data_IF_279415302433
#
_entry.id   IF_279415302433
#
_cell.length_a   1.000
_cell.length_b   1.000
_cell.length_c   1.000
_cell.angle_alpha   90.00
_cell.angle_beta   90.00
_cell.angle_gamma   90.00
#
_symmetry.space_group_name_H-M   'P 1'
#
loop_
_entity.id
_entity.type
_entity.pdbx_description
1 polymer ?
#
# COMPACT_ATOMS: atom_id res chain seq x y z
N UNK A 1 14.20 -10.29 22.69
CA UNK A 1 14.82 -10.78 21.33
C UNK A 1 13.68 -11.82 20.57
N UNK A 2 13.65 -12.95 19.65
CA UNK A 2 13.24 -13.44 18.84
C UNK A 2 12.26 -14.07 19.46
N UNK A 3 12.95 -15.31 20.50
CA UNK A 3 12.73 -16.09 21.32
C UNK A 3 11.77 -15.48 22.80
N UNK A 4 11.31 -14.06 22.96
CA UNK A 4 11.40 -13.41 23.94
C UNK A 4 9.61 -13.44 23.86
N UNK A 5 8.52 -13.55 22.79
CA UNK A 5 7.04 -13.50 23.39
C UNK A 5 6.74 -14.37 24.05
N UNK A 6 4.99 -14.03 24.10
CA UNK A 6 4.77 -14.95 25.14
C UNK A 6 2.65 -15.56 24.45
N UNK A 7 2.44 -16.41 24.72
CA UNK A 7 1.08 -16.65 24.79
C UNK A 7 -0.11 -15.81 24.44
N UNK A 8 -0.71 -15.22 23.70
CA UNK A 8 -1.51 -14.33 23.67
C UNK A 8 -2.72 -14.93 24.48
N UNK A 9 -3.48 -14.18 24.98
CA UNK A 9 -4.29 -14.61 25.97
C UNK A 9 -6.05 -14.80 25.97
N UNK A 10 -5.73 -14.57 24.42
CA UNK A 10 -7.03 -14.68 23.06
C UNK A 10 -6.64 -14.53 21.50
N UNK A 11 -7.40 -14.73 21.03
CA UNK A 11 -6.97 -13.99 19.47
C UNK A 11 -6.81 -12.69 19.32
N UNK A 12 -5.81 -12.55 18.51
CA UNK A 12 -5.08 -11.29 18.24
C UNK A 12 -5.82 -10.96 16.84
N UNK A 13 -6.50 -9.59 17.26
CA UNK A 13 -7.26 -8.95 16.19
C UNK A 13 -6.59 -7.68 15.42
N UNK A 14 -6.20 -8.33 14.42
CA UNK A 14 -5.61 -7.63 13.23
C UNK A 14 -6.36 -6.29 12.42
N UNK A 15 -7.54 -5.93 12.70
CA UNK A 15 -9.07 -5.08 12.43
C UNK A 15 -8.90 -5.26 11.13
N UNK A 16 -8.89 -4.65 10.22
CA UNK A 16 -8.65 -4.08 8.52
C UNK A 16 -7.29 -4.56 7.90
N UNK A 17 -5.89 -4.63 8.73
CA UNK A 17 -5.00 -4.02 8.47
C UNK A 17 -4.22 -5.87 7.85
N UNK A 18 -4.24 -5.89 6.41
CA UNK A 18 -3.78 -7.17 5.63
C UNK A 18 -2.07 -7.67 6.14
N UNK A 19 -1.87 -6.33 5.96
CA UNK A 19 0.05 -6.67 6.66
C UNK A 19 0.02 -6.70 8.09
N UNK A 20 -0.72 -6.45 9.42
CA UNK A 20 -0.36 -6.97 10.42
C UNK A 20 -0.72 -8.52 10.62
N UNK A 21 -2.00 -8.85 10.13
CA UNK A 21 -2.13 -10.63 9.94
C UNK A 21 -1.30 -11.54 8.92
N UNK A 22 -0.71 -11.11 7.88
CA UNK A 22 0.14 -11.63 6.83
C UNK A 22 1.82 -11.53 7.46
N UNK A 23 2.26 -10.74 7.88
CA UNK A 23 3.80 -10.23 9.03
C UNK A 23 3.67 -11.39 10.17
N UNK A 24 2.48 -10.97 10.69
CA UNK A 24 2.57 -11.71 12.31
C UNK A 24 2.40 -13.27 12.26
N UNK A 25 1.86 -13.88 11.21
CA UNK A 25 1.63 -15.09 10.72
C UNK A 25 3.15 -15.46 10.23
N UNK A 26 4.11 -14.73 9.79
CA UNK A 26 5.18 -15.48 9.34
C UNK A 26 6.31 -15.31 11.18
N UNK A 27 5.85 -14.36 12.21
CA UNK A 27 6.87 -14.26 12.98
C UNK A 27 6.27 -15.32 14.05
N UNK A 28 5.08 -15.65 14.19
CA UNK A 28 4.36 -16.43 14.86
C UNK A 28 4.08 -18.19 14.69
N UNK A 29 4.51 -18.03 13.49
CA UNK A 29 5.34 -19.41 12.89
C UNK A 29 6.16 -19.97 13.41
N UNK A 30 7.19 -19.50 13.87
CA UNK A 30 8.55 -19.52 14.69
C UNK A 30 8.45 -19.57 16.13
N UNK A 31 7.53 -19.46 16.64
CA UNK A 31 6.80 -19.42 17.73
C UNK A 31 6.78 -20.62 18.41
N UNK A 32 6.97 -20.85 19.73
CA UNK A 32 6.86 -22.39 20.50
C UNK A 32 5.09 -22.49 21.37
N UNK A 33 4.36 -21.35 20.68
CA UNK A 33 2.82 -21.55 21.79
C UNK A 33 2.12 -21.16 19.99
N UNK A 34 0.86 -21.71 20.35
CA UNK A 34 -0.41 -21.28 19.53
C UNK A 34 -0.80 -19.95 19.42
N UNK A 35 -1.84 -19.53 18.21
CA UNK A 35 -1.82 -18.37 18.04
C UNK A 35 -3.11 -18.30 17.11
N UNK A 36 -4.00 -17.65 17.02
CA UNK A 36 -5.34 -17.05 16.44
C UNK A 36 -5.07 -15.66 15.82
N UNK A 37 -5.11 -15.71 14.45
CA UNK A 37 -5.48 -14.11 14.47
C UNK A 37 -6.86 -14.21 13.72
N UNK A 38 -7.45 -12.85 13.72
CA UNK A 38 -8.87 -12.54 13.13
C UNK A 38 -8.64 -11.46 12.95
N UNK A 39 -9.55 -11.09 12.02
CA UNK A 39 -10.10 -9.38 11.67
C UNK A 39 -11.32 -9.13 11.70
N UNK A 40 -11.72 -7.60 10.52
CA UNK A 40 -13.27 -6.93 10.85
C UNK A 40 -13.51 -7.86 9.41
N UNK A 41 -14.99 -7.28 8.49
CA UNK A 41 -15.81 -8.33 8.03
C UNK A 41 -15.05 -7.91 6.71
N UNK A 42 -14.08 -7.02 6.17
CA UNK A 42 -12.93 -6.94 5.00
C UNK A 42 -12.14 -7.91 5.01
N UNK A 43 -10.89 -7.52 6.04
CA UNK A 43 -10.01 -8.86 6.28
C UNK A 43 -10.62 -10.04 6.24
N UNK A 44 -11.68 -11.08 6.86
CA UNK A 44 -12.28 -11.87 6.43
C UNK A 44 -11.73 -12.68 5.24
N UNK A 45 -12.50 -11.35 4.35
CA UNK A 45 -12.27 -12.00 3.20
C UNK A 45 -11.33 -12.18 1.71
N UNK A 46 -10.28 -11.47 2.58
CA UNK A 46 -9.19 -11.32 2.00
C UNK A 46 -7.96 -12.81 2.18
N UNK A 47 -7.57 -12.94 0.91
CA UNK A 47 -6.89 -14.31 0.48
C UNK A 47 -5.09 -14.13 1.30
N UNK A 48 -5.37 -15.13 2.25
CA UNK A 48 -4.55 -15.92 2.95
C UNK A 48 -3.60 -17.15 2.34
N UNK A 49 -3.80 -17.59 1.60
CA UNK A 49 -3.31 -19.22 0.97
C UNK A 49 -1.67 -18.91 0.45
N UNK A 50 -1.78 -17.71 -0.05
CA UNK A 50 -0.32 -16.79 -0.10
C UNK A 50 0.74 -16.91 0.26
N UNK A 51 -0.06 -16.85 1.79
CA UNK A 51 1.37 -17.08 3.20
C UNK A 51 0.96 -18.31 3.83
N UNK A 52 -0.05 -18.64 3.62
CA UNK A 52 -0.19 -19.87 4.44
C UNK A 52 0.33 -21.32 4.01
N UNK A 53 0.33 -21.37 2.54
CA UNK A 53 1.42 -22.08 2.02
C UNK A 53 2.53 -22.62 1.41
N UNK A 54 3.34 -21.41 1.93
CA UNK A 54 5.08 -21.50 1.45
C UNK A 54 5.27 -21.76 3.01
N UNK A 55 4.18 -21.12 4.11
CA UNK A 55 4.66 -21.17 5.87
C UNK A 55 4.64 -22.64 5.76
N UNK A 56 3.40 -23.53 5.50
CA UNK A 56 3.34 -24.75 5.40
C UNK A 56 4.50 -25.65 4.96
N UNK A 57 4.78 -25.29 3.73
CA UNK A 57 6.18 -25.77 2.99
C UNK A 57 7.39 -25.48 3.92
N UNK A 58 7.52 -24.31 4.54
CA UNK A 58 8.43 -24.39 5.75
C UNK A 58 8.33 -25.11 6.97
N UNK A 59 7.17 -26.15 7.03
CA UNK A 59 7.06 -26.66 8.56
C UNK A 59 6.05 -25.99 9.20
N UNK A 60 5.30 -25.05 8.97
CA UNK A 60 4.62 -24.32 9.97
C UNK A 60 3.44 -25.05 9.51
N UNK A 61 2.81 -25.33 10.93
CA UNK A 61 1.01 -25.67 11.48
C UNK A 61 0.17 -24.46 11.79
N UNK A 62 0.08 -24.14 10.59
CA UNK A 62 -0.76 -23.08 10.20
C UNK A 62 -1.95 -23.46 9.05
N UNK A 63 -3.27 -22.88 9.48
CA UNK A 63 -4.74 -23.29 8.89
C UNK A 63 -5.00 -21.94 8.71
N UNK A 64 -6.06 -21.97 7.15
CA UNK A 64 -6.95 -21.04 7.63
C UNK A 64 -8.47 -21.66 7.07
N UNK A 65 -9.43 -20.44 7.14
CA UNK A 65 -10.68 -20.91 6.52
C UNK A 65 -10.69 -21.84 5.57
N UNK A 66 -11.74 -22.68 5.35
CA UNK A 66 -12.10 -23.61 4.34
C UNK A 66 -11.73 -22.83 2.79
N UNK A 67 -11.94 -21.36 2.85
CA UNK A 67 -12.58 -20.78 1.71
C UNK A 67 -10.78 -20.18 1.66
N UNK A 68 -9.93 -20.24 2.31
CA UNK A 68 -8.34 -19.96 2.42
C UNK A 68 -8.34 -18.59 2.97
N UNK A 69 -9.11 -17.76 3.69
CA UNK A 69 -8.84 -16.52 4.44
C UNK A 69 -8.78 -16.74 5.67
N UNK A 70 -8.91 -15.30 6.69
CA UNK A 70 -9.16 -15.61 7.82
C UNK A 70 -10.46 -16.36 8.47
N UNK A 71 -10.35 -16.84 10.06
CA UNK A 71 -9.00 -16.66 10.76
C UNK A 71 -7.73 -17.51 10.20
N UNK A 72 -6.46 -17.37 11.05
CA UNK A 72 -5.62 -18.29 10.88
C UNK A 72 -5.70 -19.02 11.79
N UNK A 73 -5.25 -20.27 12.22
CA UNK A 73 -4.96 -20.71 13.29
C UNK A 73 -3.42 -21.23 13.38
N UNK A 74 -2.57 -20.93 14.44
CA UNK A 74 -0.89 -21.53 14.03
C UNK A 74 -0.98 -22.17 15.34
N UNK A 75 -0.77 -23.48 15.28
CA UNK A 75 -0.26 -24.39 16.50
C UNK A 75 1.15 -23.76 17.30
N UNK A 76 2.01 -23.27 16.79
CA UNK A 76 3.26 -22.92 17.26
C UNK A 76 4.34 -24.11 17.54
N UNK A 77 4.92 -24.34 17.73
CA UNK A 77 6.28 -25.79 17.90
C UNK A 77 6.78 -26.20 17.36
N UNK A 78 6.08 -25.33 15.62
CA UNK A 78 6.82 -26.08 15.06
C UNK A 78 8.21 -25.64 14.35
N UNK A 79 9.35 -27.07 13.71
CA UNK A 79 10.89 -27.09 13.29
C UNK A 79 10.37 -26.07 12.06
N UNK A 80 10.42 -24.86 11.84
CA UNK A 80 11.23 -24.21 10.19
C UNK A 80 12.24 -24.51 10.11
N UNK A 81 12.05 -24.76 8.55
CA UNK A 81 13.23 -25.16 7.46
C UNK A 81 13.40 -23.96 6.78
N UNK A 82 14.69 -23.76 6.40
CA UNK A 82 14.60 -22.56 5.20
C UNK A 82 14.29 -23.60 4.08
N UNK A 83 13.73 -22.71 3.24
CA UNK A 83 12.86 -22.91 1.51
C UNK A 83 13.49 -21.74 0.62
N UNK A 84 13.64 -22.56 -0.65
CA UNK A 84 13.98 -21.49 -1.88
C UNK A 84 12.32 -21.42 -1.91
N UNK A 85 11.98 -20.18 -2.41
CA UNK A 85 10.46 -19.59 -3.01
C UNK A 85 10.45 -18.78 -3.93
N UNK A 86 10.16 -19.49 -4.77
CA UNK A 86 9.85 -18.79 -6.02
C UNK A 86 8.39 -17.93 -6.31
N UNK A 87 8.27 -16.77 -5.93
CA UNK A 87 7.14 -16.22 -5.59
C UNK A 87 5.99 -16.40 -7.11
N UNK A 88 4.52 -16.74 -7.28
CA UNK A 88 4.09 -17.20 -8.23
C UNK A 88 3.49 -15.23 -8.38
N UNK A 89 3.23 -14.27 -7.80
CA UNK A 89 2.67 -13.17 -7.45
C UNK A 89 3.58 -12.21 -7.50
N UNK A 90 3.71 -10.87 -7.63
CA UNK A 90 4.79 -9.79 -6.81
C UNK A 90 3.53 -9.54 -5.51
N UNK A 91 4.50 -9.68 -4.29
CA UNK A 91 3.83 -9.52 -3.44
C UNK A 91 5.03 -9.21 -2.09
N UNK A 92 5.26 -7.72 -1.22
CA UNK A 92 6.30 -7.44 -0.80
C UNK A 92 5.78 -8.21 1.03
N UNK A 93 4.13 -8.32 0.94
CA UNK A 93 3.68 -9.05 2.22
C UNK A 93 4.12 -10.50 2.33
N UNK A 94 3.85 -11.30 1.37
CA UNK A 94 4.62 -12.76 1.14
C UNK A 94 6.00 -12.61 1.52
N UNK A 95 6.51 -11.76 0.79
CA UNK A 95 8.08 -11.85 0.93
C UNK A 95 8.33 -11.62 2.30
N UNK A 96 7.83 -10.84 2.97
CA UNK A 96 7.95 -10.27 4.66
C UNK A 96 7.88 -11.02 5.61
N UNK A 97 6.35 -11.71 5.15
CA UNK A 97 5.83 -13.38 5.98
C UNK A 97 7.06 -13.91 5.89
N UNK A 98 7.75 -14.74 4.80
CA UNK A 98 8.73 -15.90 4.69
C UNK A 98 10.19 -15.11 5.39
N UNK A 99 10.81 -13.96 5.15
CA UNK A 99 11.52 -13.02 5.95
C UNK A 99 11.69 -13.63 7.05
N UNK A 100 10.76 -13.01 7.60
CA UNK A 100 10.12 -12.81 9.47
C UNK A 100 10.16 -14.74 9.76
N UNK A 101 9.75 -15.48 8.59
CA UNK A 101 9.84 -16.79 9.27
C UNK A 101 11.25 -17.84 8.88
N UNK A 102 11.57 -16.71 8.26
CA UNK A 102 13.25 -17.13 7.84
C UNK A 102 14.21 -17.29 8.90
N UNK A 103 13.73 -16.26 10.06
CA UNK A 103 14.80 -15.44 10.90
C UNK A 103 14.58 -16.91 11.81
N UNK A 104 13.53 -17.16 12.28
CA UNK A 104 13.30 -18.75 13.23
C UNK A 104 13.76 -20.00 12.29
N UNK A 105 14.30 -20.02 10.97
CA UNK A 105 14.05 -21.58 10.51
C UNK A 105 15.54 -22.12 10.68
N UNK A 106 15.69 -23.33 10.48
CA UNK A 106 16.71 -24.28 10.48
C UNK A 106 17.42 -24.07 8.40
N UNK A 107 18.85 -23.38 8.65
CA UNK A 107 19.18 -23.36 7.37
C UNK A 107 18.53 -21.43 6.37
N UNK A 108 18.72 -21.89 4.97
CA UNK A 108 18.90 -20.58 4.44
C UNK A 108 17.62 -20.41 3.90
N UNK A 109 16.77 -19.39 3.86
CA UNK A 109 15.56 -19.03 3.72
C UNK A 109 15.48 -17.86 2.35
N UNK A 110 15.22 -18.32 0.89
CA UNK A 110 15.62 -17.12 -0.08
C UNK A 110 14.29 -17.11 -0.84
N UNK A 111 13.74 -15.97 -0.90
CA UNK A 111 11.87 -15.80 -1.41
C UNK A 111 12.80 -14.72 -3.31
N UNK A 112 12.32 -15.38 -3.93
CA UNK A 112 12.44 -14.68 -5.39
C UNK A 112 11.06 -14.27 -6.14
N UNK A 113 10.79 -12.95 -6.47
CA UNK A 113 9.90 -12.66 -6.67
C UNK A 113 9.83 -12.05 -8.41
N UNK A 114 8.79 -12.21 -9.28
CA UNK A 114 8.75 -12.17 -10.65
C UNK A 114 8.65 -10.62 -10.84
N UNK A 115 8.53 -9.50 -10.18
CA UNK A 115 8.87 -8.72 -10.46
C UNK A 115 9.01 -7.42 -9.07
N UNK A 116 9.97 -6.90 -8.80
CA UNK A 116 10.92 -5.62 -7.37
C UNK A 116 9.67 -5.84 -6.93
N UNK A 117 9.61 -5.45 -5.78
CA UNK A 117 8.55 -5.14 -4.54
C UNK A 117 8.87 -4.31 -3.27
N UNK A 118 8.04 -3.55 -2.81
CA UNK A 118 8.71 -2.96 -1.77
C UNK A 118 9.45 -3.32 -1.18
N UNK A 119 10.86 -3.10 -0.13
CA UNK A 119 11.89 -3.47 0.35
C UNK A 119 11.66 -3.29 1.67
N UNK A 120 10.85 -2.65 2.45
CA UNK A 120 11.05 -2.25 3.73
C UNK A 120 11.03 -3.46 4.71
N UNK A 121 11.02 -4.89 4.54
CA UNK A 121 11.80 -5.39 5.49
C UNK A 121 12.78 -5.85 5.40
N UNK A 122 13.63 -5.71 4.03
CA UNK A 122 14.67 -5.93 3.90
C UNK A 122 15.92 -4.70 4.50
N UNK A 123 15.44 -3.72 4.33
CA UNK A 123 15.90 -2.49 5.05
C UNK A 123 15.80 -2.32 6.27
N UNK A 124 14.63 -2.73 7.24
CA UNK A 124 14.63 -2.53 8.51
C UNK A 124 15.69 -4.09 9.16
N UNK A 125 15.47 -4.74 8.83
CA UNK A 125 16.16 -5.93 9.03
C UNK A 125 17.66 -5.86 8.74
N UNK A 126 18.01 -5.02 7.68
CA UNK A 126 19.54 -4.61 7.60
C UNK A 126 19.67 -3.72 8.76
N UNK A 127 18.83 -2.41 9.36
CA UNK A 127 19.27 -1.74 9.97
C UNK A 127 18.92 -1.92 11.65
N UNK A 128 18.56 -3.30 11.50
CA UNK A 128 18.06 -3.92 12.96
C UNK A 128 19.47 -5.15 13.07
N UNK A 129 20.56 -4.93 12.57
CA UNK A 129 21.96 -5.89 12.46
C UNK A 129 21.89 -7.27 11.56
N UNK A 130 20.50 -7.61 11.09
CA UNK A 130 20.51 -8.80 10.39
C UNK A 130 21.06 -9.05 9.17
N UNK A 131 21.89 -9.67 9.17
CA UNK A 131 22.77 -9.97 7.92
C UNK A 131 21.60 -10.32 6.74
N UNK A 132 21.46 -9.86 5.29
CA UNK A 132 20.23 -10.24 4.15
C UNK A 132 21.69 -10.54 3.09
N UNK A 133 21.10 -11.13 1.99
CA UNK A 133 21.94 -11.98 0.99
C UNK A 133 21.09 -10.99 -0.48
N UNK A 134 21.38 -10.14 -1.00
CA UNK A 134 20.59 -9.90 -2.64
C UNK A 134 20.99 -10.99 -3.49
N UNK A 135 19.96 -11.19 -3.69
CA UNK A 135 20.33 -13.00 -4.81
C UNK A 135 19.65 -11.89 -6.03
N UNK A 136 19.56 -12.84 -7.52
CA UNK A 136 19.31 -12.46 -8.78
C UNK A 136 17.54 -12.52 -8.49
N UNK A 137 17.38 -11.49 -8.71
CA UNK A 137 15.60 -11.38 -8.83
C UNK A 137 14.73 -11.87 -7.20
N UNK A 138 15.60 -11.54 -6.03
CA UNK A 138 15.18 -11.35 -4.50
C UNK A 138 16.72 -11.05 -3.54
N UNK A 139 16.06 -11.68 -2.36
CA UNK A 139 16.71 -11.49 -1.26
C UNK A 139 16.67 -12.77 -0.61
N UNK A 140 17.75 -12.95 0.08
CA UNK A 140 17.79 -14.30 1.63
C UNK A 140 18.47 -13.92 2.30
N UNK A 141 18.23 -15.14 3.64
CA UNK A 141 18.74 -14.83 5.08
C UNK A 141 18.83 -16.37 5.24
N UNK A 142 19.64 -16.70 6.38
CA UNK A 142 19.77 -17.64 7.36
C UNK A 142 18.99 -16.98 8.64
N UNK A 143 18.23 -18.41 9.28
CA UNK A 143 18.06 -18.42 10.84
C UNK A 143 18.88 -17.73 11.75
N UNK A 144 18.10 -18.03 12.97
CA UNK A 144 19.24 -18.32 14.02
C UNK A 144 20.20 -17.14 14.30
N UNK A 145 20.05 -15.36 13.73
CA UNK A 145 20.15 -14.47 13.96
C UNK A 145 20.11 -13.80 15.25
N UNK A 146 20.38 -12.23 15.46
CA UNK A 146 20.03 -11.41 16.57
C UNK A 146 19.40 -10.49 15.66
N UNK A 147 18.24 -9.41 15.78
CA UNK A 147 18.24 -8.34 15.89
C UNK A 147 18.41 -7.20 17.17
N UNK A 148 19.20 -5.91 17.02
CA UNK A 148 19.77 -5.15 17.90
C UNK A 148 18.96 -3.65 17.62
N UNK A 149 18.62 -3.78 19.30
CA UNK A 149 17.35 -2.50 19.56
C UNK A 149 18.11 -1.11 18.49
N UNK A 150 17.56 -0.24 18.18
CA UNK A 150 17.96 0.92 17.25
C UNK A 150 16.68 2.06 17.48
N UNK A 151 17.04 2.93 17.31
CA UNK A 151 16.26 4.51 16.86
C UNK A 151 15.99 4.17 15.71
N UNK A 152 14.68 4.47 14.86
CA UNK A 152 14.14 4.33 13.70
C UNK A 152 13.19 5.85 13.69
N UNK A 153 13.79 6.86 12.75
CA UNK A 153 13.16 7.77 12.71
C UNK A 153 12.00 7.47 11.34
N UNK A 154 10.75 7.33 11.49
CA UNK A 154 9.61 6.43 10.63
C UNK A 154 9.14 8.23 9.57
N UNK A 155 10.09 8.15 8.60
CA UNK A 155 10.03 8.88 7.00
C UNK A 155 7.87 9.11 7.11
N UNK A 156 7.34 10.42 6.47
CA UNK A 156 6.24 10.92 6.42
C UNK A 156 5.95 9.74 4.79
N UNK A 157 4.44 8.72 5.07
CA UNK A 157 4.42 8.12 3.78
C UNK A 157 3.74 8.77 2.55
N UNK A 158 4.61 8.23 1.41
CA UNK A 158 4.03 9.20 0.32
C UNK A 158 2.98 8.34 -0.20
N UNK A 159 2.09 7.25 0.10
CA UNK A 159 0.66 7.24 0.05
C UNK A 159 -0.18 7.96 0.38
N UNK A 160 0.11 8.80 1.71
CA UNK A 160 -0.59 9.66 2.06
C UNK A 160 -0.27 11.12 1.24
N UNK A 161 1.22 11.40 1.21
CA UNK A 161 1.57 12.63 0.58
C UNK A 161 0.94 12.84 -1.58
N UNK A 162 0.71 11.45 -1.96
CA UNK A 162 -0.19 10.95 -3.12
C UNK A 162 -1.26 12.11 -3.01
N UNK A 163 -1.93 11.98 -2.03
CA UNK A 163 -3.59 12.85 -2.76
C UNK A 163 -3.41 14.48 -2.26
N UNK A 164 -2.01 15.01 -1.62
CA UNK A 164 -1.67 16.30 -2.08
C UNK A 164 -1.08 16.48 -2.61
N UNK A 165 0.10 15.61 -3.54
CA UNK A 165 1.20 15.74 -4.34
C UNK A 165 0.06 16.02 -5.45
N UNK A 166 -1.21 15.23 -6.22
CA UNK A 166 -2.48 15.22 -6.78
C UNK A 166 -2.78 16.55 -6.98
N UNK A 167 -3.38 16.95 -5.44
CA UNK A 167 -4.37 17.77 -5.67
C UNK A 167 -3.46 19.50 -5.70
N UNK A 168 -1.90 19.47 -5.39
CA UNK A 168 -1.84 20.63 -5.96
C UNK A 168 -1.15 20.38 -7.48
N UNK A 169 -0.64 19.12 -8.15
CA UNK A 169 -0.54 18.99 -9.41
C UNK A 169 -1.80 19.45 -10.64
N UNK A 170 -2.83 19.01 -10.11
CA UNK A 170 -3.75 19.57 -10.44
C UNK A 170 -5.01 21.29 -10.40
N UNK A 171 -4.25 21.48 -9.35
CA UNK A 171 -5.54 22.65 -8.68
C UNK A 171 -4.81 24.35 -9.05
N UNK A 172 -5.03 24.93 -9.77
CA UNK A 172 -4.44 26.23 -10.50
C UNK A 172 -3.88 27.25 -9.72
N UNK A 173 -2.34 27.38 -9.26
CA UNK A 173 -1.83 28.68 -8.33
C UNK A 173 -1.61 27.66 -7.11
N UNK A 174 -1.74 26.94 -7.32
CA UNK A 174 -0.35 25.70 -5.61
C UNK A 174 0.61 25.94 -6.05
N UNK A 175 1.38 25.95 -5.06
CA UNK A 175 2.62 25.74 -4.48
C UNK A 175 2.75 24.87 -3.47
N UNK A 176 3.09 23.68 -2.70
CA UNK A 176 3.31 23.38 -1.52
C UNK A 176 4.30 22.29 -1.17
N UNK A 177 5.10 22.32 -0.23
CA UNK A 177 6.05 21.24 0.25
C UNK A 177 5.54 20.34 1.34
N UNK A 178 5.50 19.20 0.93
CA UNK A 178 5.64 18.33 1.44
C UNK A 178 6.26 17.53 2.14
N UNK A 179 7.04 17.87 3.69
CA UNK A 179 8.13 17.66 4.15
C UNK A 179 8.63 16.55 5.00
N UNK A 180 9.56 15.75 4.37
CA UNK A 180 10.08 14.43 5.23
C UNK A 180 9.31 13.16 4.76
N UNK A 181 9.23 13.10 3.21
CA UNK A 181 8.48 11.98 2.58
C UNK A 181 9.49 11.00 1.94
N UNK A 182 8.99 9.70 2.65
CA UNK A 182 9.52 9.01 1.65
C UNK A 182 9.73 8.65 0.52
N UNK A 183 10.94 8.31 -0.11
CA UNK A 183 11.25 8.44 -1.91
C UNK A 183 11.84 7.18 -2.26
N UNK A 184 11.95 6.25 -1.34
CA UNK A 184 11.72 4.80 -1.40
C UNK A 184 11.66 4.08 -3.28
N UNK A 185 12.32 4.07 -4.12
CA UNK A 185 12.79 3.74 -5.64
C UNK A 185 11.31 3.08 -5.66
N UNK A 186 11.63 1.59 -4.61
CA UNK A 186 10.06 0.56 -4.46
C UNK A 186 9.02 1.34 -4.30
N UNK A 187 8.56 2.67 -3.79
CA UNK A 187 7.28 3.29 -3.46
C UNK A 187 6.90 4.42 -4.17
N UNK A 188 8.42 5.53 -4.97
CA UNK A 188 8.21 6.40 -5.55
C UNK A 188 7.62 5.97 -7.02
N UNK A 189 6.71 5.60 -7.48
CA UNK A 189 5.94 5.03 -8.58
C UNK A 189 5.21 6.37 -8.72
N UNK A 190 4.60 6.96 -7.78
CA UNK A 190 3.43 7.71 -8.11
C UNK A 190 3.89 8.96 -8.62
N UNK A 191 5.41 9.63 -7.91
CA UNK A 191 6.12 10.76 -8.50
C UNK A 191 6.84 10.31 -9.82
N UNK A 192 7.26 9.09 -10.05
CA UNK A 192 7.07 8.65 -11.50
C UNK A 192 6.34 8.93 -12.41
N UNK A 193 5.26 8.20 -12.04
CA UNK A 193 3.34 8.38 -13.05
C UNK A 193 3.46 9.93 -13.23
N UNK A 194 2.88 10.84 -12.06
CA UNK A 194 3.16 12.03 -12.37
C UNK A 194 4.07 12.98 -13.52
N UNK A 195 5.12 12.64 -12.89
CA UNK A 195 6.28 13.34 -13.57
C UNK A 195 6.27 13.15 -15.42
N UNK A 196 5.94 11.88 -15.73
CA UNK A 196 5.35 11.47 -16.90
C UNK A 196 4.68 11.89 -17.70
N UNK A 197 3.31 12.71 -16.50
CA UNK A 197 2.04 12.98 -17.07
C UNK A 197 2.61 14.68 -17.16
N UNK A 198 3.88 15.28 -16.88
CA UNK A 198 3.94 16.25 -16.70
C UNK A 198 3.68 17.03 -15.45
N UNK A 199 3.31 16.87 -14.34
CA UNK A 199 3.87 17.33 -13.31
C UNK A 199 4.92 18.22 -12.73
N UNK A 200 4.89 18.98 -11.84
CA UNK A 200 6.10 19.86 -11.37
C UNK A 200 6.03 19.46 -10.04
N UNK A 201 7.00 18.31 -10.04
CA UNK A 201 7.48 17.43 -8.77
C UNK A 201 8.75 17.82 -8.67
N UNK A 202 9.50 18.64 -7.88
CA UNK A 202 10.75 18.87 -6.98
C UNK A 202 11.28 17.77 -5.89
N UNK A 203 12.14 17.24 -5.58
CA UNK A 203 13.06 16.45 -4.54
C UNK A 203 13.63 17.46 -4.05
N UNK A 204 13.65 17.69 -2.70
CA UNK A 204 14.78 18.79 -1.93
C UNK A 204 14.85 17.97 -0.77
N UNK A 205 16.31 18.26 -0.10
CA UNK A 205 16.81 18.16 0.98
C UNK A 205 17.09 16.70 1.12
N UNK A 206 17.18 15.80 0.11
CA UNK A 206 17.53 14.72 -0.18
C UNK A 206 18.20 14.07 1.29
N UNK A 207 17.91 13.12 1.87
CA UNK A 207 18.48 12.42 2.90
C UNK A 207 18.48 10.83 3.30
N UNK A 208 18.87 10.04 4.42
CA UNK A 208 17.82 8.99 4.76
C UNK A 208 18.11 8.91 5.80
N UNK A 209 16.60 8.31 6.12
CA UNK A 209 16.31 8.57 7.77
C UNK A 209 15.80 7.10 7.86
N UNK A 210 16.16 6.23 9.43
CA UNK A 210 15.25 5.07 9.58
C UNK A 210 15.67 3.79 8.65
N UNK A 211 16.97 4.08 7.47
CA UNK A 211 17.47 3.29 6.42
C UNK A 211 16.77 3.60 5.36
N UNK A 212 15.62 4.98 5.34
CA UNK A 212 15.05 4.38 4.04
C UNK A 212 15.52 6.11 3.31
N UNK A 213 15.02 6.53 2.13
CA UNK A 213 15.66 7.18 1.50
C UNK A 213 14.26 8.37 1.86
N UNK A 214 14.89 9.81 2.27
CA UNK A 214 13.39 10.93 2.39
C UNK A 214 13.98 12.02 1.93
N UNK A 215 12.99 12.56 1.01
CA UNK A 215 13.32 14.32 0.27
C UNK A 215 11.58 14.92 0.70
N UNK A 216 11.53 16.33 0.85
CA UNK A 216 10.79 16.87 1.55
C UNK A 216 10.64 17.31 -0.56
N UNK A 217 9.00 17.45 -1.03
CA UNK A 217 8.68 16.83 -2.29
C UNK A 217 7.82 18.86 -2.07
N UNK A 218 8.46 19.57 -3.63
CA UNK A 218 7.90 20.81 -3.35
C UNK A 218 7.19 20.44 -4.97
N UNK A 219 5.96 20.69 -4.34
CA UNK A 219 4.45 20.28 -5.65
C UNK A 219 3.64 22.00 -6.14
N UNK A 220 4.13 21.78 -7.83
CA UNK A 220 3.08 22.96 -7.87
C UNK A 220 2.26 22.37 -9.09
N UNK A 221 1.58 23.63 -9.10
CA UNK A 221 0.48 23.33 -10.58
C UNK A 221 1.06 23.15 -11.98
N UNK A 222 0.91 21.91 -12.43
CA UNK A 222 1.42 22.14 -14.02
C UNK A 222 0.11 21.22 -14.93
N UNK A 223 0.08 21.81 -16.03
CA UNK A 223 -0.89 21.23 -16.92
C UNK A 223 -0.38 19.78 -17.22
N UNK A 224 -1.21 18.49 -17.26
CA UNK A 224 -0.92 17.14 -17.47
C UNK A 224 -1.36 16.40 -18.58
N UNK A 225 -0.80 15.61 -18.94
CA UNK A 225 -1.25 15.49 -20.36
C UNK A 225 -1.14 13.78 -20.26
N UNK A 226 -2.32 13.03 -20.59
CA UNK A 226 -2.95 11.21 -20.60
C UNK A 226 -1.26 10.44 -20.82
N UNK A 227 -1.28 9.47 -20.75
CA UNK A 227 -0.08 8.63 -20.95
C UNK A 227 -0.82 7.27 -20.79
N UNK A 228 0.43 6.31 -21.77
CA UNK A 228 0.44 5.00 -20.92
C UNK A 228 1.20 4.53 -19.82
N UNK A 229 0.78 4.21 -18.51
CA UNK A 229 1.52 3.84 -17.35
C UNK A 229 2.21 2.89 -18.06
N UNK A 230 4.02 2.79 -17.63
CA UNK A 230 4.55 1.63 -17.94
C UNK A 230 4.15 0.87 -17.05
N UNK A 231 4.02 -0.72 -17.27
CA UNK A 231 3.29 -1.79 -15.96
C UNK A 231 4.65 -2.14 -14.96
N UNK A 232 6.05 -1.57 -15.30
CA UNK A 232 6.90 -1.63 -14.20
C UNK A 232 6.91 -0.79 -13.21
N UNK A 233 6.02 0.40 -13.41
CA UNK A 233 5.52 1.60 -12.14
C UNK A 233 4.39 0.68 -11.43
N UNK A 234 3.77 -0.33 -12.15
CA UNK A 234 2.32 -0.54 -11.62
C UNK A 234 2.49 -1.43 -9.98
N UNK A 235 3.35 -1.78 -9.84
CA UNK A 235 3.26 -2.50 -8.70
C UNK A 235 4.54 -1.54 -7.62
N UNK A 236 4.94 -0.55 -7.76
CA UNK A 236 5.46 0.60 -7.10
C UNK A 236 4.61 1.85 -6.89
N UNK A 237 3.36 1.93 -7.76
CA UNK A 237 2.36 2.55 -7.12
C UNK A 237 0.97 1.69 -6.70
N UNK A 238 0.95 0.83 -6.70
CA UNK A 238 -0.04 0.10 -6.36
C UNK A 238 -1.54 0.74 -5.71
N UNK A 239 -0.88 1.05 -4.52
CA UNK A 239 -1.81 1.86 -3.59
C UNK A 239 -2.16 3.28 -3.86
N UNK A 240 -1.30 3.61 -4.81
CA UNK A 240 -1.93 5.71 -5.33
C UNK A 240 -2.83 5.78 -6.90
N UNK A 241 -3.05 4.30 -7.52
CA UNK A 241 -3.90 4.58 -8.52
C UNK A 241 -4.83 5.23 -8.17
N UNK A 242 -5.81 5.27 -7.42
CA UNK A 242 -6.94 6.23 -7.08
C UNK A 242 -7.06 7.36 -7.10
N UNK A 243 -5.47 7.91 -6.35
CA UNK A 243 -5.38 9.57 -6.84
C UNK A 243 -4.58 9.98 -7.97
N UNK A 244 -3.76 8.68 -8.23
CA UNK A 244 -3.07 8.78 -10.11
C UNK A 244 -4.31 9.20 -10.98
N UNK A 245 -5.72 8.41 -10.95
CA UNK A 245 -6.70 8.06 -11.94
C UNK A 245 -7.33 9.36 -11.37
N UNK A 246 -7.91 10.31 -10.57
CA UNK A 246 -7.98 11.55 -10.46
C UNK A 246 -7.20 12.42 -11.23
N UNK A 247 -5.47 12.32 -11.22
CA UNK A 247 -4.81 13.48 -12.12
C UNK A 247 -5.04 13.05 -13.70
N UNK A 248 -5.11 11.58 -13.89
CA UNK A 248 -5.45 11.50 -15.52
C UNK A 248 -7.03 11.62 -15.78
N UNK A 249 -8.00 12.03 -14.92
CA UNK A 249 -9.49 12.52 -14.91
C UNK A 249 -9.18 14.12 -15.45
N UNK A 250 -8.07 14.80 -14.98
CA UNK A 250 -7.49 16.46 -15.27
C UNK A 250 -6.86 16.02 -16.25
N UNK A 251 -6.28 15.54 -17.03
CA UNK A 251 -4.98 15.40 -17.93
C UNK A 251 -5.63 15.87 -19.40
N UNK A 252 -5.00 16.18 -19.95
CA UNK A 252 -5.02 16.07 -21.50
C UNK A 252 -5.06 15.23 -22.51
N UNK A 253 -6.25 14.34 -23.25
CA UNK A 253 -5.90 13.31 -23.77
C UNK A 253 -6.00 12.01 -22.92
N UNK A 254 -5.87 11.07 -23.24
CA UNK A 254 -6.06 9.43 -22.73
C UNK A 254 -5.11 8.98 -21.84
N UNK A 255 -5.10 8.41 -20.48
CA UNK A 255 -4.54 7.38 -20.11
C UNK A 255 -4.89 6.04 -19.57
N UNK A 256 -3.72 4.93 -20.00
CA UNK A 256 -3.97 3.76 -19.63
C UNK A 256 -3.43 3.47 -18.78
N UNK A 257 -4.00 2.53 -18.06
CA UNK A 257 -3.76 1.59 -16.93
C UNK A 257 -3.79 0.37 -17.68
N UNK A 258 -2.61 -0.53 -16.87
CA UNK A 258 -3.06 -2.22 -17.58
C UNK A 258 -1.87 -2.62 -16.41
N UNK A 259 -2.11 -4.53 -16.51
CA UNK A 259 -1.39 -5.17 -15.21
C UNK A 259 -1.59 -4.61 -14.11
N UNK A 260 -2.95 -4.18 -13.35
CA UNK A 260 -3.32 -3.60 -12.56
C UNK A 260 -4.47 -4.17 -11.69
N UNK A 261 -4.58 -5.78 -12.00
CA UNK A 261 -5.27 -7.13 -11.62
C UNK A 261 -5.40 -6.46 -10.14
N UNK A 262 -4.28 -6.96 -9.20
CA UNK A 262 -4.30 -7.10 -7.93
C UNK A 262 -4.93 -5.78 -7.16
N UNK A 263 -5.36 -4.52 -7.84
CA UNK A 263 -6.35 -3.71 -7.56
C UNK A 263 -8.17 -3.81 -6.80
N UNK A 264 -8.22 -4.85 -8.10
CA UNK A 264 -9.59 -5.80 -7.34
C UNK A 264 -9.42 -6.61 -6.19
N UNK A 265 -8.58 -6.69 -4.91
CA UNK A 265 -8.70 -7.62 -4.51
C UNK A 265 -7.70 -6.66 -2.94
N UNK A 266 -8.27 -5.56 -2.92
CA UNK A 266 -7.97 -4.36 -2.00
C UNK A 266 -8.74 -4.09 -0.99
N UNK A 267 -9.04 -3.25 -0.49
CA UNK A 267 -10.22 -3.25 0.39
C UNK A 267 -11.50 -2.72 -0.33
N UNK A 268 -11.78 -2.72 -1.27
CA UNK A 268 -12.91 -2.49 -2.44
C UNK A 268 -12.46 -3.35 -3.72
N UNK A 269 -12.54 -3.11 -4.94
CA UNK A 269 -12.40 -3.41 -6.02
C UNK A 269 -12.16 -2.43 -6.60
N UNK A 270 -11.00 -1.67 -6.48
CA UNK A 270 -10.69 -0.37 -6.74
C UNK A 270 -10.86 0.06 -8.03
N UNK A 271 -10.72 -1.06 -9.11
CA UNK A 271 -10.96 -0.46 -10.36
C UNK A 271 -12.30 0.09 -10.94
N UNK A 272 -13.13 -0.97 -10.27
CA UNK A 272 -14.91 -0.73 -10.28
C UNK A 272 -14.97 0.67 -9.82
N UNK A 273 -14.75 0.60 -8.24
CA UNK A 273 -15.45 1.64 -7.80
C UNK A 273 -14.64 3.06 -7.98
N UNK A 274 -13.45 3.19 -8.65
CA UNK A 274 -13.15 4.36 -9.22
C UNK A 274 -13.66 4.65 -10.27
N UNK A 275 -13.92 3.74 -11.33
CA UNK A 275 -14.86 4.11 -12.90
C UNK A 275 -16.20 4.41 -12.37
N UNK A 276 -16.41 3.84 -11.64
CA UNK A 276 -18.28 4.32 -11.14
C UNK A 276 -17.82 6.21 -10.36
N UNK A 277 -16.61 5.89 -9.69
CA UNK A 277 -16.95 7.22 -9.42
C UNK A 277 -16.60 8.49 -10.19
N UNK A 278 -15.30 8.06 -11.27
CA UNK A 278 -15.15 9.08 -12.04
C UNK A 278 -16.55 9.39 -12.86
N UNK A 279 -17.15 8.31 -13.49
CA UNK A 279 -18.42 8.64 -14.61
C UNK A 279 -19.04 9.27 -13.78
N UNK A 280 -19.49 8.98 -12.26
CA UNK A 280 -20.50 10.16 -11.28
C UNK A 280 -20.39 11.35 -11.49
N UNK A 281 -18.79 11.56 -11.57
CA UNK A 281 -18.41 12.90 -11.81
C UNK A 281 -18.03 13.73 -13.62
N UNK A 282 -18.94 12.48 -14.25
CA UNK A 282 -19.10 13.40 -15.83
C UNK A 282 -17.68 12.74 -16.47
N UNK A 283 -16.91 12.16 -15.99
CA UNK A 283 -15.30 11.51 -16.78
C UNK A 283 -15.60 10.44 -17.71
N UNK A 284 -15.11 10.36 -18.69
CA UNK A 284 -14.58 8.95 -19.39
C UNK A 284 -13.64 8.20 -19.21
N UNK A 285 -13.99 7.41 -17.93
CA UNK A 285 -13.37 6.54 -17.39
C UNK A 285 -14.09 5.07 -17.37
N UNK A 286 -13.49 3.90 -18.53
CA UNK A 286 -13.42 2.90 -19.09
C UNK A 286 -12.80 1.41 -17.63
N UNK A 287 -13.36 0.98 -17.02
CA UNK A 287 -12.70 0.09 -16.38
C UNK A 287 -12.17 -1.56 -17.35
N UNK A 288 -11.00 -2.30 -17.19
CA UNK A 288 -10.81 -3.18 -17.64
C UNK A 288 -10.12 -4.83 -16.80
N UNK A 289 -10.46 -5.35 -16.94
CA UNK A 289 -10.32 -6.53 -16.32
C UNK A 289 -8.96 -6.32 -15.37
N UNK A 290 -7.77 -5.94 -16.03
CA UNK A 290 -6.50 -5.97 -15.34
C UNK A 290 -5.97 -4.26 -15.34
N UNK A 291 -7.25 -3.40 -15.22
CA UNK A 291 -6.84 -1.95 -15.81
C UNK A 291 -7.88 -1.02 -15.78
N UNK A 292 -7.35 0.12 -16.54
CA UNK A 292 -8.58 1.10 -16.67
C UNK A 292 -7.95 2.23 -18.06
N UNK A 293 -8.75 2.81 -18.44
CA UNK A 293 -8.69 3.82 -19.05
C UNK A 293 -9.26 5.20 -19.23
N UNK A 294 -9.22 6.10 -19.11
CA UNK A 294 -9.31 7.67 -18.61
C UNK A 294 -9.19 8.67 -19.24
N UNK A 295 -10.22 9.23 -20.76
CA UNK A 295 -10.21 10.38 -21.38
C UNK A 295 -10.29 11.99 -20.11
N UNK A 296 -9.47 12.22 -19.83
CA UNK A 296 -9.55 13.76 -19.06
C UNK A 296 -10.17 14.63 -19.69
N UNK A 297 -10.71 15.22 -18.86
CA UNK A 297 -11.61 16.34 -18.83
C UNK A 297 -11.61 17.49 -17.71
N UNK A 298 -13.16 18.00 -17.72
CA UNK A 298 -13.93 18.58 -16.67
C UNK A 298 -14.02 17.90 -15.46
N UNK A 299 -13.65 17.59 -14.24
CA UNK A 299 -14.72 17.23 -13.09
C UNK A 299 -15.76 17.93 -12.60
N UNK A 300 -17.07 17.52 -12.36
CA UNK A 300 -18.03 17.58 -12.33
C UNK A 300 -18.38 17.51 -10.59
N UNK A 301 -19.49 18.28 -10.34
CA UNK A 301 -20.00 17.61 -9.24
C UNK A 301 -20.85 16.13 -9.02
N UNK A 302 -20.76 15.40 -8.51
CA UNK A 302 -21.64 14.36 -7.70
C UNK A 302 -21.56 13.82 -6.75
N UNK A 303 -22.22 12.44 -6.62
CA UNK A 303 -22.59 12.00 -5.80
C UNK A 303 -21.47 10.46 -5.86
N UNK A 304 -20.58 10.13 -4.74
CA UNK A 304 -19.71 8.99 -5.33
C UNK A 304 -20.12 7.97 -3.48
N UNK A 305 -19.53 6.51 -4.30
CA UNK A 305 -19.98 5.75 -3.36
C UNK A 305 -17.89 5.34 -2.66
N UNK A 306 -17.29 5.52 -1.81
CA UNK A 306 -15.85 4.48 -1.19
C UNK A 306 -15.92 3.59 -1.19
N UNK A 307 -16.95 2.68 -0.84
CA UNK A 307 -17.00 1.15 -0.44
C UNK A 307 -16.33 0.94 0.59
N UNK A 308 -16.32 1.68 1.83
CA UNK A 308 -15.36 1.70 2.73
C UNK A 308 -13.56 1.83 2.75
N UNK A 309 -13.30 2.32 0.95
CA UNK A 309 -11.92 2.00 0.71
C UNK A 309 -11.46 3.88 1.05
N UNK A 310 -10.46 3.88 1.96
CA UNK A 310 -10.18 4.99 2.68
C UNK A 310 -9.52 5.71 1.17
N UNK A 311 -8.94 5.31 0.10
CA UNK A 311 -8.02 5.58 -0.56
C UNK A 311 -9.30 6.44 -1.48
N UNK A 312 -10.32 5.97 -1.73
CA UNK A 312 -10.91 6.45 -3.04
C UNK A 312 -11.50 7.51 -2.41
N UNK A 313 -12.40 7.62 -1.28
CA UNK A 313 -12.68 8.85 -0.35
C UNK A 313 -11.80 9.69 -0.56
N UNK A 314 -10.27 9.54 0.04
CA UNK A 314 -9.22 10.90 0.11
C UNK A 314 -9.05 11.01 -1.96
N UNK A 315 -8.95 10.83 -2.59
CA UNK A 315 -9.15 10.87 -3.89
C UNK A 315 -9.96 11.55 -4.73
N UNK A 316 -11.04 11.01 -3.92
CA UNK A 316 -12.53 12.20 -4.36
C UNK A 316 -12.66 13.21 -3.91
N UNK A 317 -12.14 13.10 -2.36
CA UNK A 317 -11.80 14.69 -1.59
C UNK A 317 -10.98 15.63 -2.71
N UNK A 318 -9.88 15.36 -3.30
CA UNK A 318 -8.99 15.74 -3.45
C UNK A 318 -9.15 16.56 -5.08
N UNK A 319 -10.42 15.25 -5.73
CA UNK A 319 -10.82 15.92 -7.04
C UNK A 319 -11.62 16.86 -6.93
N UNK A 320 -12.44 17.29 -6.07
CA UNK A 320 -13.29 18.24 -5.32
C UNK A 320 -12.72 19.71 -5.29
N UNK A 321 -11.08 19.75 -5.55
CA UNK A 321 -10.25 20.96 -5.49
C UNK A 321 -10.25 21.75 -7.13
N UNK A 322 -10.94 20.74 -7.72
CA UNK A 322 -10.73 21.56 -9.15
C UNK A 322 -12.58 21.19 -10.21
N UNK A 323 -12.84 20.43 -9.68
CA UNK A 323 -14.55 20.37 -9.89
C UNK A 323 -15.50 21.59 -10.20
N UNK A 324 -16.15 21.25 -10.80
CA UNK A 324 -17.07 22.67 -11.28
C UNK A 324 -18.56 22.48 -10.07
N UNK A 325 -18.48 21.52 -9.61
CA UNK A 325 -19.64 21.62 -8.63
C UNK A 325 -19.60 20.56 -7.27
N UNK A 326 -20.28 20.32 -6.48
CA UNK A 326 -19.88 19.39 -5.47
C UNK A 326 -19.84 17.83 -5.47
N UNK A 327 -18.85 17.71 -4.85
CA UNK A 327 -18.71 15.59 -4.66
C UNK A 327 -18.63 15.56 -3.56
N UNK A 328 -20.23 14.31 -3.38
CA UNK A 328 -20.82 14.17 -1.66
C UNK A 328 -19.86 12.38 -1.96
N UNK A 329 -19.14 12.74 -0.88
CA UNK A 329 -18.71 11.34 -0.65
C UNK A 329 -18.77 10.62 0.16
N UNK A 330 -19.73 9.01 0.03
CA UNK A 330 -20.39 8.80 1.54
C UNK A 330 -19.53 7.30 1.60
N UNK A 331 -19.64 7.22 3.07
CA UNK A 331 -18.64 5.94 3.81
C UNK A 331 -17.05 5.75 3.44
N UNK A 332 -17.13 7.88 4.25
CA UNK A 332 -15.87 7.72 4.91
C UNK A 332 -15.46 7.55 5.89
N UNK A 333 -15.96 6.52 6.73
CA UNK A 333 -15.50 6.63 8.22
C UNK A 333 -14.32 5.73 8.14
N UNK A 334 -13.41 5.02 7.24
CA UNK A 334 -12.30 4.38 7.28
C UNK A 334 -11.14 5.20 6.87
N UNK A 335 -11.56 6.14 6.56
CA UNK A 335 -10.44 7.53 6.32
C UNK A 335 -9.22 7.51 7.66
N UNK A 336 -10.30 7.63 8.73
CA UNK A 336 -9.85 7.75 10.21
C UNK A 336 -8.42 6.48 10.25
N UNK A 337 -8.51 5.34 9.75
CA UNK A 337 -8.16 4.10 10.11
C UNK A 337 -6.39 4.42 9.40
N UNK A 338 -6.71 4.94 8.41
CA UNK A 338 -5.30 4.83 7.52
C UNK A 338 -4.57 6.16 7.68
N UNK A 339 -4.99 7.93 7.92
CA UNK A 339 -4.67 8.90 7.96
C UNK A 339 -6.02 9.76 9.16
N UNK A 340 -5.63 9.49 10.10
CA UNK A 340 -6.61 10.48 10.65
C UNK A 340 -5.83 11.72 10.61
N UNK A 341 -7.43 12.61 10.69
CA UNK A 341 -6.49 14.26 10.61
C UNK A 341 -6.47 15.13 9.18
N UNK A 342 -6.47 13.35 8.24
CA UNK A 342 -7.31 13.93 6.57
C UNK A 342 -7.86 15.21 6.26
N UNK A 343 -9.33 15.57 6.78
CA UNK A 343 -10.37 16.70 6.64
C UNK A 343 -9.16 17.70 7.25
N UNK A 344 -8.60 17.60 8.29
CA UNK A 344 -8.18 19.37 9.43
C UNK A 344 -7.19 19.54 8.34
N UNK A 345 -6.10 18.32 7.67
CA UNK A 345 -4.80 19.13 7.23
C UNK A 345 -5.06 19.52 5.65
N UNK A 346 -6.09 18.44 4.85
CA UNK A 346 -6.34 18.43 3.57
C UNK A 346 -7.02 20.48 3.63
N UNK A 347 -8.04 21.11 4.32
CA UNK A 347 -8.57 21.77 5.17
C UNK A 347 -7.22 22.79 4.83
N UNK A 348 -6.35 22.80 5.91
CA UNK A 348 -5.64 23.15 6.07
C UNK A 348 -4.71 23.56 4.25
N UNK A 349 -4.62 23.02 3.73
CA UNK A 349 -3.89 23.12 2.90
C UNK A 349 -4.63 23.86 1.64
N UNK A 350 -6.07 24.32 1.86
CA UNK A 350 -6.90 25.08 0.79
C UNK A 350 -7.86 24.05 0.36
N UNK A 351 -7.87 22.91 0.99
CA UNK A 351 -8.95 22.14 0.39
C UNK A 351 -10.65 22.51 1.03
N UNK A 352 -11.96 22.53 0.07
CA UNK A 352 -13.01 23.01 0.98
C UNK A 352 -13.56 21.59 1.03
N UNK A 353 -13.38 21.32 2.32
CA UNK A 353 -14.08 19.56 3.06
C UNK A 353 -15.12 20.53 4.19
N UNK A 354 -16.41 19.71 3.91
CA UNK A 354 -17.14 19.61 4.94
C UNK A 354 -17.62 17.69 5.57
N UNK A 355 -17.34 17.83 6.55
CA UNK A 355 -17.88 16.50 7.18
C UNK A 355 -19.08 17.09 7.33
N UNK A 356 -20.29 15.90 7.70
CA UNK A 356 -21.32 16.28 8.08
C UNK A 356 -21.45 15.79 9.64
N UNK A 357 -21.66 16.75 10.58
CA UNK A 357 -22.59 16.04 11.82
C UNK A 357 -22.81 14.75 11.71
N UNK A 358 -22.23 14.35 12.30
CA UNK A 358 -23.21 12.60 12.81
C UNK A 358 -24.24 13.32 13.99
N UNK A 359 -25.29 13.15 13.57
CA UNK A 359 -26.43 13.37 14.49
C UNK A 359 -26.67 11.70 15.02
#
# INVERSE_FOLDING_TARGET
GLRGLRPPAGPLDCGNSGTSMRLLAGLLCGQSFASKLVGDASLVRRPMRRIAEPLTAMGAAIRTSALGTAPLIIAGGGELRGIAYDMPVASAQVKSCLLLAGLYAQGKTSVTEPVMTRDHTERMLTAFGYPLHVIRGGVSLRGGGRLIARDIEVPADISSAAFFMVGASIAPGSDVILAQVGVNSTRRGVIDILRLMGADIELVNERTAGGEPVADLRVRHAPLTGTQIPPALVPLAIDEFPAILVAAACAKGETVLTEAKELRVKESDRILVMAAGLQACGIDATPAVDGMRVIGGQLRGGVIDSHGDHRIAMAFAVAGAVADGEIVINDCANVATSFPGFAALATGAGLNISEPFCA
#
